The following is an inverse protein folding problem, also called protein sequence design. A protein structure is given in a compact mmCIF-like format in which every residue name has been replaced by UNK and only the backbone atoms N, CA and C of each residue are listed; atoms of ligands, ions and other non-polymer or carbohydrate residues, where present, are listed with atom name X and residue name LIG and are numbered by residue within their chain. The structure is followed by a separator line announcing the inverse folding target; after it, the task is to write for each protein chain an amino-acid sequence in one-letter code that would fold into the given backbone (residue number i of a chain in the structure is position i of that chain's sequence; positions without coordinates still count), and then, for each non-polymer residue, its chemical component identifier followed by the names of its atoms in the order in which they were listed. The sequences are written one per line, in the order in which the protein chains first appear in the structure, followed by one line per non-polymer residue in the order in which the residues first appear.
data_IF_061645003157
#
_entry.id   IF_061645003157
#
_cell.length_a   1.000
_cell.length_b   1.000
_cell.length_c   1.000
_cell.angle_alpha   90.00
_cell.angle_beta   90.00
_cell.angle_gamma   90.00
#
_symmetry.space_group_name_H-M   'P 1'
#
loop_
_entity.id
_entity.type
_entity.pdbx_description
1 polymer ?
#
# COMPACT_ATOMS: atom_id res chain seq x y z
N UNK A 1 12.57 -24.30 -14.36
CA UNK A 1 11.82 -23.76 -14.70
C UNK A 1 10.92 -23.54 -12.99
N UNK A 2 11.79 -22.06 -13.08
CA UNK A 2 10.96 -22.03 -10.72
C UNK A 2 9.85 -20.76 -11.47
N UNK A 3 8.53 -21.16 -10.74
CA UNK A 3 7.28 -20.09 -10.83
C UNK A 3 7.98 -18.64 -11.74
N UNK A 4 7.26 -18.49 -12.48
CA UNK A 4 6.51 -16.77 -12.42
C UNK A 4 4.98 -16.59 -11.61
N UNK A 5 5.99 -16.23 -10.48
CA UNK A 5 4.84 -15.39 -9.82
C UNK A 5 4.45 -14.69 -9.99
N UNK A 6 3.32 -14.26 -11.30
CA UNK A 6 2.56 -13.10 -11.40
C UNK A 6 1.97 -12.86 -10.29
N UNK A 7 2.74 -11.75 -9.17
CA UNK A 7 2.07 -11.51 -8.06
C UNK A 7 1.31 -10.29 -8.44
N UNK A 8 0.13 -10.87 -9.04
CA UNK A 8 -0.81 -9.51 -8.93
C UNK A 8 -1.29 -8.71 -7.72
N UNK A 9 -0.90 -8.10 -7.63
CA UNK A 9 -1.14 -7.09 -6.75
C UNK A 9 -2.55 -6.80 -6.53
N UNK A 10 -3.02 -7.98 -5.31
CA UNK A 10 -4.78 -8.09 -5.18
C UNK A 10 -4.74 -7.33 -3.88
N UNK A 11 -4.32 -7.20 -2.94
CA UNK A 11 -4.34 -6.57 -1.64
C UNK A 11 -2.82 -5.24 -1.31
N UNK A 12 -3.44 -4.55 -0.07
CA UNK A 12 -2.38 -2.88 -0.06
C UNK A 12 -1.05 -3.23 0.19
N UNK A 13 -1.04 -4.45 0.69
CA UNK A 13 -0.13 -5.62 1.55
C UNK A 13 0.97 -5.93 0.77
N UNK A 14 0.72 -5.89 -0.92
CA UNK A 14 1.45 -6.46 -2.19
C UNK A 14 1.95 -4.96 -2.39
N UNK A 15 1.91 -4.19 -2.38
CA UNK A 15 2.38 -2.63 -2.68
C UNK A 15 3.78 -2.67 -1.97
N UNK A 16 5.39 -2.08 -3.21
CA UNK A 16 6.33 -2.00 -2.41
C UNK A 16 6.37 -0.81 -1.57
N UNK A 17 6.28 -0.87 -0.23
CA UNK A 17 6.59 0.04 0.32
C UNK A 17 5.16 -0.63 1.61
N UNK A 18 4.20 -0.69 1.30
CA UNK A 18 2.88 -1.16 2.15
C UNK A 18 3.23 -2.62 2.98
N UNK A 19 3.39 -2.64 4.45
CA UNK A 19 3.36 -4.01 4.41
C UNK A 19 1.46 -4.00 5.23
N UNK A 20 1.79 -5.47 6.12
CA UNK A 20 0.41 -5.66 6.50
C UNK A 20 -0.19 -4.74 7.55
N UNK A 21 1.11 -4.48 8.29
CA UNK A 21 0.69 -3.15 9.34
C UNK A 21 0.08 -1.96 8.57
N UNK A 22 0.44 -1.85 7.57
CA UNK A 22 -0.18 -0.28 6.74
C UNK A 22 -0.74 -0.39 6.28
N UNK A 23 -0.90 -1.59 5.60
CA UNK A 23 -2.30 -2.38 4.45
C UNK A 23 -3.81 -2.06 5.70
N UNK A 24 -3.51 -2.45 7.50
CA UNK A 24 -4.69 -2.61 7.89
C UNK A 24 -4.63 -0.93 8.25
N UNK A 25 -3.67 -0.06 8.69
CA UNK A 25 -4.33 1.18 8.83
C UNK A 25 -4.80 1.80 7.71
N UNK A 26 -4.61 1.57 6.40
CA UNK A 26 -5.46 2.03 5.80
C UNK A 26 -7.09 2.00 5.15
N UNK A 27 -7.16 0.62 5.45
CA UNK A 27 -8.54 -0.52 5.38
C UNK A 27 -9.43 0.45 6.83
N UNK A 28 -8.28 1.09 8.12
CA UNK A 28 -9.17 2.02 9.14
C UNK A 28 -9.28 3.19 9.13
N UNK A 29 -8.58 3.44 8.09
CA UNK A 29 -8.64 4.78 7.33
C UNK A 29 -10.25 5.06 5.99
N UNK A 30 -10.50 3.57 5.55
CA UNK A 30 -11.21 3.79 4.69
C UNK A 30 -10.31 3.53 3.25
N UNK A 31 -9.37 3.08 3.23
CA UNK A 31 -8.34 3.30 1.92
C UNK A 31 -8.33 1.73 2.06
N UNK A 32 -9.30 1.10 1.38
CA UNK A 32 -8.94 -1.31 1.53
C UNK A 32 -8.89 -1.06 0.07
N UNK A 33 -8.55 -0.24 -0.93
CA UNK A 33 -8.40 -0.57 -2.55
C UNK A 33 -7.21 -0.12 -2.81
N UNK A 34 -6.37 -0.59 -4.28
CA UNK A 34 -5.18 0.44 -4.57
C UNK A 34 -5.45 1.39 -5.16
N UNK A 35 -6.78 1.76 -5.46
CA UNK A 35 -7.26 2.88 -6.50
C UNK A 35 -7.64 4.09 -5.10
N UNK A 36 -7.75 4.00 -3.96
CA UNK A 36 -7.48 5.00 -3.23
C UNK A 36 -6.22 5.31 -3.02
N UNK A 37 -5.54 3.98 -2.44
CA UNK A 37 -3.76 4.54 -2.12
C UNK A 37 -3.73 5.38 -3.49
N UNK A 38 -3.84 4.91 -5.04
CA UNK A 38 -3.38 5.91 -6.00
C UNK A 38 -3.81 7.22 -6.23
N UNK A 39 -5.28 7.35 -5.47
CA UNK A 39 -5.84 8.50 -5.26
C UNK A 39 -5.63 9.40 -3.91
N UNK A 40 -4.49 8.80 -3.43
CA UNK A 40 -4.35 9.51 -2.16
C UNK A 40 -2.78 9.92 -1.76
N UNK A 41 -2.41 11.32 -1.34
CA UNK A 41 -1.60 11.85 -1.52
C UNK A 41 -0.23 10.94 -0.62
N UNK A 42 1.14 10.86 -1.34
CA UNK A 42 2.05 10.37 -0.46
C UNK A 42 2.13 10.70 1.01
N UNK A 43 2.39 12.13 1.06
CA UNK A 43 2.18 12.48 2.38
C UNK A 43 1.10 12.04 3.48
N UNK A 44 0.02 11.98 2.80
CA UNK A 44 -1.49 11.86 3.94
C UNK A 44 -1.22 10.60 3.87
N UNK A 45 -1.17 9.52 3.10
CA UNK A 45 -0.41 8.32 3.33
C UNK A 45 0.35 8.02 4.88
N UNK A 46 1.75 8.46 4.42
CA UNK A 46 2.74 8.80 5.23
C UNK A 46 2.02 8.46 6.67
N UNK A 47 1.33 9.98 6.93
CA UNK A 47 1.06 10.45 8.34
C UNK A 47 -0.32 9.60 8.82
N UNK A 48 -1.13 8.67 8.15
CA UNK A 48 -1.89 7.83 8.53
C UNK A 48 -1.56 6.44 8.64
N UNK A 49 -0.24 6.10 8.13
CA UNK A 49 0.17 4.80 8.25
C UNK A 49 1.28 4.33 9.14
N UNK A 50 2.10 6.07 9.44
CA UNK A 50 3.26 6.05 9.65
C UNK A 50 4.05 5.74 8.52
N UNK A 51 4.27 5.26 7.37
CA UNK A 51 5.19 4.84 6.77
C UNK A 51 5.49 6.04 6.17
N UNK A 52 7.33 5.80 5.74
CA UNK A 52 7.89 6.65 5.00
C UNK A 52 7.28 7.58 3.80
N UNK A 53 7.34 8.49 3.43
CA UNK A 53 6.58 8.88 2.02
C UNK A 53 7.28 8.39 0.77
N UNK A 54 8.65 7.99 0.93
CA UNK A 54 9.26 7.12 0.17
C UNK A 54 8.82 5.58 -0.36
N UNK A 55 7.81 5.42 0.88
CA UNK A 55 7.37 3.86 0.39
C UNK A 55 5.76 4.31 0.23
N UNK A 56 5.28 5.23 0.64
CA UNK A 56 3.95 5.49 -0.14
C UNK A 56 4.33 5.78 -1.54
N UNK A 57 5.35 6.67 -1.90
CA UNK A 57 5.47 6.61 -3.32
C UNK A 57 5.54 5.56 -4.29
N UNK A 58 6.19 4.80 -3.56
CA UNK A 58 6.34 3.70 -4.44
C UNK A 58 5.16 2.37 -4.83
N UNK A 59 4.41 2.78 -3.22
CA UNK A 59 2.70 1.99 -3.42
C UNK A 59 2.01 2.70 -4.74
#
# INVERSE_FOLDING_TARGET
MAKEKEKSIRDLEDLPGIGSATAEKLREAGIDTIEKVATSSPHDLSDLTGISVDAAKKA
#
